data_IF_992576230115
#
_entry.id   IF_992576230115
#
_cell.length_a   1.000
_cell.length_b   1.000
_cell.length_c   1.000
_cell.angle_alpha   90.00
_cell.angle_beta   90.00
_cell.angle_gamma   90.00
#
_symmetry.space_group_name_H-M   'P 1'
#
loop_
_entity.id
_entity.type
_entity.pdbx_description
1 polymer ?
#
# COMPACT_ATOMS: atom_id res chain seq x y z
N UNK A 1 -3.40 -27.38 10.67
CA UNK A 1 -3.74 -26.32 11.24
C UNK A 1 -3.79 -24.68 10.22
N UNK A 2 -5.16 -24.30 9.87
CA UNK A 2 -5.32 -23.01 8.78
C UNK A 2 -4.98 -22.16 8.87
N UNK A 3 -5.06 -20.88 8.47
CA UNK A 3 -4.08 -20.02 8.41
C UNK A 3 -4.54 -18.69 9.35
N UNK A 4 -5.80 -18.86 9.82
CA UNK A 4 -6.48 -18.04 10.83
C UNK A 4 -5.76 -18.25 12.05
N UNK A 5 -5.60 -19.77 12.60
CA UNK A 5 -4.84 -20.31 13.56
C UNK A 5 -3.63 -19.81 13.63
N UNK A 6 -2.80 -20.09 12.36
CA UNK A 6 -1.03 -19.75 11.91
C UNK A 6 -1.40 -18.06 12.52
N UNK A 7 -2.04 -16.99 11.58
CA UNK A 7 -1.76 -15.57 11.89
C UNK A 7 -2.37 -15.23 13.38
N UNK A 8 -2.89 -16.15 14.46
CA UNK A 8 -3.30 -15.75 15.85
C UNK A 8 -2.68 -16.14 16.69
N UNK A 9 -1.31 -17.24 16.43
CA UNK A 9 -0.66 -17.88 17.32
C UNK A 9 0.75 -17.32 17.39
N UNK A 10 0.95 -16.25 16.91
CA UNK A 10 2.03 -14.87 17.23
C UNK A 10 2.04 -13.65 16.70
N UNK A 11 2.02 -12.81 16.92
CA UNK A 11 2.67 -11.36 16.57
C UNK A 11 3.49 -11.35 16.51
N UNK A 12 4.70 -11.86 15.28
CA UNK A 12 6.36 -11.57 15.20
C UNK A 12 6.51 -11.30 13.71
N UNK A 13 7.73 -11.17 13.09
CA UNK A 13 7.77 -11.24 11.93
C UNK A 13 7.99 -12.52 11.63
N UNK A 14 8.90 -13.42 12.76
CA UNK A 14 8.73 -14.77 12.29
C UNK A 14 7.91 -15.50 12.06
N UNK A 15 6.81 -15.36 12.46
CA UNK A 15 5.48 -15.80 12.14
C UNK A 15 5.07 -15.66 10.60
N UNK A 16 5.08 -13.81 10.68
CA UNK A 16 4.77 -13.23 9.13
C UNK A 16 5.43 -14.15 8.02
N UNK A 17 6.66 -13.97 8.03
CA UNK A 17 7.59 -14.76 7.29
C UNK A 17 7.34 -16.12 7.05
N UNK A 18 6.93 -17.13 7.77
CA UNK A 18 6.71 -17.93 8.00
C UNK A 18 5.28 -18.81 7.06
N UNK A 19 4.57 -17.91 7.70
CA UNK A 19 3.04 -17.80 6.65
C UNK A 19 3.20 -17.68 5.25
N UNK A 20 3.80 -16.36 5.35
CA UNK A 20 4.30 -15.89 4.03
C UNK A 20 5.12 -16.74 3.00
N UNK A 21 5.80 -17.58 2.76
CA UNK A 21 6.72 -18.49 2.68
C UNK A 21 5.71 -19.95 2.39
N UNK A 22 4.56 -20.22 3.65
CA UNK A 22 3.50 -21.25 2.97
C UNK A 22 2.61 -21.02 1.60
N UNK A 23 2.26 -19.20 2.15
CA UNK A 23 1.54 -19.10 0.80
C UNK A 23 2.48 -19.38 -0.40
N UNK A 24 3.94 -18.82 -0.59
CA UNK A 24 4.58 -19.13 -1.88
C UNK A 24 4.52 -20.58 -1.86
N UNK A 25 4.39 -21.04 -1.01
CA UNK A 25 5.05 -22.93 -1.54
C UNK A 25 3.63 -23.28 -1.84
N UNK A 26 2.46 -23.00 -1.79
CA UNK A 26 0.98 -23.04 -2.28
C UNK A 26 0.33 -24.08 -0.88
N UNK A 27 1.32 -24.06 0.47
CA UNK A 27 0.60 -24.60 1.03
C UNK A 27 -0.87 -23.63 1.94
N UNK A 28 -1.17 -22.50 1.58
CA UNK A 28 -2.22 -21.91 2.07
C UNK A 28 -2.30 -20.92 0.66
N UNK A 29 -3.68 -20.63 0.10
CA UNK A 29 -3.98 -19.93 -0.74
C UNK A 29 -3.66 -18.75 -1.12
N UNK A 30 -3.81 -17.69 -1.69
CA UNK A 30 -3.63 -16.27 -1.81
C UNK A 30 -4.88 -15.77 -1.59
N UNK A 31 -6.09 -16.69 -2.06
CA UNK A 31 -7.40 -16.51 -2.01
C UNK A 31 -7.85 -16.43 -0.34
N UNK A 32 -7.40 -17.23 0.47
CA UNK A 32 -7.71 -17.38 2.04
C UNK A 32 -6.65 -16.39 2.55
N UNK A 33 -5.76 -15.78 2.39
CA UNK A 33 -5.19 -14.27 2.84
C UNK A 33 -5.69 -13.52 1.98
N UNK A 34 -6.43 -13.54 1.56
CA UNK A 34 -7.33 -11.81 0.64
C UNK A 34 -8.46 -12.32 1.22
N UNK A 35 -9.26 -13.14 1.78
CA UNK A 35 -10.32 -13.21 2.31
C UNK A 35 -10.10 -12.72 3.82
N UNK A 36 -9.38 -12.85 4.35
CA UNK A 36 -8.90 -12.80 5.85
C UNK A 36 -8.50 -11.56 6.15
N UNK A 37 -7.81 -10.60 4.87
CA UNK A 37 -8.01 -8.96 4.58
C UNK A 37 -8.71 -8.47 4.72
N UNK A 38 -9.77 -9.33 3.62
CA UNK A 38 -11.45 -7.59 3.36
C UNK A 38 -12.59 -8.66 4.65
N UNK A 39 -12.60 -9.65 5.17
CA UNK A 39 -13.75 -10.06 5.85
C UNK A 39 -13.38 -10.57 7.23
N UNK A 40 -11.74 -10.60 7.23
CA UNK A 40 -11.62 -10.95 9.17
C UNK A 40 -12.00 -9.97 10.07
N UNK A 41 -12.25 -10.43 11.25
CA UNK A 41 -12.36 -9.81 12.52
C UNK A 41 -10.83 -9.20 13.05
N UNK A 42 -10.84 -8.06 13.72
CA UNK A 42 -9.72 -7.70 14.26
C UNK A 42 -9.41 -9.26 15.16
N UNK A 43 -8.03 -9.35 15.19
CA UNK A 43 -6.90 -8.86 14.24
C UNK A 43 -6.40 -9.52 12.96
N UNK A 44 -7.23 -10.54 12.51
CA UNK A 44 -7.19 -10.79 11.53
C UNK A 44 -6.91 -9.90 10.09
N UNK A 45 -7.51 -9.14 9.90
CA UNK A 45 -7.44 -8.13 8.29
C UNK A 45 -5.56 -7.72 9.03
N UNK A 46 -5.71 -7.34 9.87
CA UNK A 46 -4.19 -6.28 10.10
C UNK A 46 -2.63 -7.51 10.25
N UNK A 47 -3.03 -8.25 10.89
CA UNK A 47 -1.84 -9.45 10.57
C UNK A 47 -1.85 -10.27 9.21
N UNK A 48 -2.78 -10.46 8.18
CA UNK A 48 -3.13 -10.95 7.40
C UNK A 48 -2.21 -9.89 5.79
N UNK A 49 -2.66 -8.61 6.31
CA UNK A 49 -2.08 -7.93 5.53
C UNK A 49 -0.97 -7.55 5.38
N UNK A 50 0.20 -7.94 6.76
CA UNK A 50 1.44 -7.75 6.70
C UNK A 50 2.24 -9.07 6.07
N UNK A 51 1.46 -10.53 6.48
CA UNK A 51 1.84 -11.50 5.20
C UNK A 51 1.95 -11.29 3.79
N UNK A 52 0.34 -10.19 3.15
CA UNK A 52 0.46 -9.85 2.03
C UNK A 52 1.52 -8.91 1.51
N UNK A 53 1.68 -8.22 2.68
CA UNK A 53 3.36 -7.39 2.24
C UNK A 53 4.31 -8.40 2.29
N UNK A 54 4.76 -9.04 2.93
CA UNK A 54 5.77 -10.04 2.49
C UNK A 54 5.72 -10.89 1.24
N UNK A 55 4.74 -11.73 1.22
CA UNK A 55 4.33 -11.83 -0.48
C UNK A 55 4.32 -11.26 -1.26
N UNK A 56 3.90 -9.76 -1.28
CA UNK A 56 3.89 -9.47 -2.32
C UNK A 56 5.58 -8.87 -2.77
N UNK A 57 6.11 -8.72 -1.27
CA UNK A 57 7.83 -8.66 -1.76
C UNK A 57 8.78 -9.02 -2.35
N UNK A 58 8.15 -10.60 -2.78
CA UNK A 58 8.76 -11.72 -3.29
C UNK A 58 7.88 -12.15 -4.55
N UNK A 59 6.35 -12.03 -4.61
CA UNK A 59 5.81 -12.52 -6.29
C UNK A 59 5.10 -11.17 -6.08
N UNK A 60 5.14 -10.10 -6.67
CA UNK A 60 4.30 -9.15 -6.68
C UNK A 60 2.90 -8.96 -7.91
N UNK A 61 3.22 -10.13 -8.71
CA UNK A 61 1.68 -10.59 -9.45
C UNK A 61 1.07 -11.48 -8.73
N UNK A 62 1.06 -11.48 -7.23
CA UNK A 62 0.36 -12.62 -6.90
C UNK A 62 -0.78 -11.41 -6.91
N UNK A 63 -1.03 -10.29 -6.41
CA UNK A 63 -1.96 -9.41 -6.05
C UNK A 63 -2.95 -8.73 -7.38
N UNK A 64 -2.35 -9.62 -8.84
CA UNK A 64 -2.88 -9.20 -9.76
C UNK A 64 -4.27 -9.19 -10.23
N UNK A 65 -4.70 -10.42 -9.68
CA UNK A 65 -6.18 -10.94 -9.73
C UNK A 65 -7.29 -10.49 -9.07
N UNK A 66 -6.77 -9.61 -8.22
CA UNK A 66 -7.38 -8.69 -6.93
C UNK A 66 -7.22 -7.64 -6.69
N UNK A 67 -6.18 -6.90 -8.01
CA UNK A 67 -5.93 -5.47 -8.07
C UNK A 67 -7.96 -4.55 -7.93
N UNK A 68 -8.46 -4.77 -8.56
CA UNK A 68 -10.12 -4.23 -8.55
C UNK A 68 -10.46 -3.91 -7.04
N UNK A 69 -10.74 -5.48 -6.69
CA UNK A 69 -10.95 -5.49 -5.19
C UNK A 69 -9.85 -4.71 -4.15
N UNK A 70 -8.88 -4.62 -4.28
CA UNK A 70 -7.53 -3.73 -3.91
C UNK A 70 -8.19 -2.48 -3.66
N UNK A 71 -8.02 -2.23 -4.73
CA UNK A 71 -8.29 -0.35 -4.94
C UNK A 71 -9.86 -0.34 -4.48
N UNK A 72 -10.64 -0.95 -4.50
CA UNK A 72 -11.95 -0.47 -3.67
C UNK A 72 -11.79 -0.22 -2.29
N UNK A 73 -10.74 -1.60 -1.85
CA UNK A 73 -10.97 -1.92 -0.16
C UNK A 73 -10.05 -0.05 0.38
N UNK A 74 -8.80 0.25 -0.89
CA UNK A 74 -8.52 1.57 0.05
C UNK A 74 -9.60 2.39 0.06
N UNK A 75 -10.54 2.62 -0.66
CA UNK A 75 -11.92 3.20 0.00
C UNK A 75 -12.89 2.91 0.97
N UNK A 76 -12.37 2.20 1.89
CA UNK A 76 -13.52 1.39 2.51
C UNK A 76 -12.78 1.82 4.08
N UNK A 77 -13.75 1.90 5.27
CA UNK A 77 -12.53 2.02 6.64
C UNK A 77 -12.30 0.86 7.06
N UNK A 78 -10.67 0.73 7.33
CA UNK A 78 -9.99 -0.10 7.18
C UNK A 78 -9.11 0.05 8.72
N UNK A 79 -8.56 -1.08 9.47
CA UNK A 79 -7.26 -0.56 10.30
C UNK A 79 -6.05 -0.15 9.32
N UNK A 80 -5.15 1.02 9.61
CA UNK A 80 -3.96 1.86 9.66
C UNK A 80 -3.02 0.49 9.15
N UNK A 81 -2.80 -0.20 9.64
CA UNK A 81 -1.97 -1.17 8.96
C UNK A 81 -2.38 -1.95 7.70
N UNK A 82 -3.62 -2.17 7.18
CA UNK A 82 -4.35 -3.02 5.91
C UNK A 82 -3.82 -1.91 5.60
N UNK A 83 -4.23 -0.61 5.25
CA UNK A 83 -3.59 0.41 4.14
C UNK A 83 -2.47 0.66 3.87
N UNK A 84 -1.72 0.31 4.75
CA UNK A 84 -0.30 0.40 4.59
C UNK A 84 0.45 -0.16 4.09
N UNK A 85 -0.15 -2.08 4.71
CA UNK A 85 0.35 -2.77 3.81
C UNK A 85 0.07 -2.89 2.24
N UNK A 86 -1.32 -2.61 2.04
CA UNK A 86 -1.95 -2.37 0.95
C UNK A 86 -1.32 -1.51 -0.33
N UNK A 87 -0.79 -0.05 0.40
CA UNK A 87 0.03 0.67 -0.70
C UNK A 87 1.19 0.36 -1.12
N UNK A 88 2.11 -0.39 -0.13
CA UNK A 88 3.36 -1.09 -0.45
C UNK A 88 2.83 -2.31 -1.60
N UNK A 89 1.83 -3.03 -1.26
CA UNK A 89 1.59 -4.35 -2.07
C UNK A 89 1.50 -3.66 -3.71
N UNK A 90 0.71 -2.19 -4.07
CA UNK A 90 0.44 -1.86 -5.01
C UNK A 90 1.99 -0.76 -5.99
N UNK A 91 2.26 -0.34 -4.49
CA UNK A 91 3.37 0.67 -5.36
C UNK A 91 4.43 -0.81 -5.88
N UNK A 92 4.89 -1.76 -5.01
CA UNK A 92 5.34 -2.89 -6.05
C UNK A 92 4.38 -3.64 -7.18
N UNK A 93 3.65 -3.82 -7.67
CA UNK A 93 2.73 -4.77 -8.63
C UNK A 93 2.58 -3.59 -9.34
N UNK A 94 2.45 -4.08 -10.66
CA UNK A 94 1.68 -3.60 -12.01
C UNK A 94 0.32 -3.18 -12.36
N UNK A 95 0.23 -1.92 -11.88
CA UNK A 95 -1.29 -0.91 -11.98
C UNK A 95 -1.50 -1.47 -13.19
N UNK A 96 -2.67 -1.64 -13.87
CA UNK A 96 -3.31 -1.85 -15.17
C UNK A 96 -4.04 -0.16 -15.22
N UNK A 97 -3.79 0.80 -16.53
CA UNK A 97 -3.86 1.89 -16.84
C UNK A 97 -5.46 1.92 -16.45
N UNK A 98 -6.33 1.50 -16.75
CA UNK A 98 -7.96 1.69 -15.74
C UNK A 98 -7.68 1.65 -14.43
N UNK A 99 -6.80 1.12 -13.92
CA UNK A 99 -6.89 1.49 -12.35
C UNK A 99 -5.68 2.93 -12.15
N UNK A 100 -5.17 3.08 -12.83
CA UNK A 100 -3.83 4.47 -12.21
C UNK A 100 -4.55 5.18 -11.99
N UNK A 101 -5.81 5.99 -12.89
CA UNK A 101 -6.60 7.60 -12.31
C UNK A 101 -6.88 7.00 -10.63
N UNK A 102 -7.82 6.23 -9.81
CA UNK A 102 -8.07 5.92 -9.09
C UNK A 102 -7.50 6.03 -8.14
N UNK A 103 -6.28 5.43 -8.28
CA UNK A 103 -5.38 4.80 -7.33
C UNK A 103 -4.38 6.18 -7.04
N UNK A 104 -4.36 7.05 -8.08
CA UNK A 104 -3.62 8.51 -8.25
C UNK A 104 -4.21 9.53 -7.14
N UNK A 105 -5.54 9.58 -7.43
CA UNK A 105 -6.38 10.44 -6.37
C UNK A 105 -6.39 9.94 -5.56
N UNK A 106 -6.81 8.79 -5.16
CA UNK A 106 -6.83 8.55 -3.43
C UNK A 106 -5.51 8.76 -2.89
N UNK A 107 -4.33 8.63 -3.44
CA UNK A 107 -3.16 9.05 -2.81
C UNK A 107 -2.85 10.34 -2.94
N UNK A 108 -3.04 11.49 -3.20
CA UNK A 108 -3.32 12.73 -3.93
C UNK A 108 -3.97 13.39 -2.17
N UNK A 109 -5.06 12.75 -2.24
CA UNK A 109 -6.18 12.84 -1.30
C UNK A 109 -6.01 12.16 0.32
N UNK A 110 -4.97 11.26 0.41
CA UNK A 110 -3.81 10.99 1.64
C UNK A 110 -2.87 11.86 2.20
N UNK A 111 -2.52 12.81 0.81
CA UNK A 111 -1.43 13.71 1.11
C UNK A 111 -1.81 14.76 1.69
N UNK A 112 -3.25 15.04 1.15
CA UNK A 112 -3.95 16.64 1.72
C UNK A 112 -5.25 16.63 3.06
N UNK A 113 -4.50 15.18 3.32
CA UNK A 113 -5.77 14.73 4.43
C UNK A 113 -4.61 14.57 5.89
N UNK A 114 -4.85 15.73 6.86
CA UNK A 114 -4.33 15.95 7.86
C UNK A 114 -4.18 15.13 8.91
N UNK A 115 -5.11 14.01 9.01
CA UNK A 115 -5.41 12.80 9.86
C UNK A 115 -4.50 11.60 9.42
N UNK A 116 -4.04 11.53 8.22
CA UNK A 116 -3.59 10.55 7.49
C UNK A 116 -2.44 10.13 8.36
N UNK A 117 -2.28 8.84 8.72
CA UNK A 117 -0.83 8.35 9.18
C UNK A 117 0.39 8.73 8.32
N UNK A 118 1.74 9.32 9.11
CA UNK A 118 2.82 9.47 8.12
C UNK A 118 3.17 8.51 7.15
N UNK A 119 3.13 7.27 7.46
CA UNK A 119 3.70 6.32 6.99
C UNK A 119 2.65 6.21 5.71
N UNK A 120 1.13 6.31 6.16
CA UNK A 120 0.58 6.44 4.75
C UNK A 120 0.51 7.26 4.01
N UNK A 121 0.73 8.27 4.08
CA UNK A 121 1.60 9.33 3.75
C UNK A 121 2.49 9.13 2.36
N UNK A 122 3.76 8.74 3.55
CA UNK A 122 5.21 8.56 2.73
C UNK A 122 4.90 7.16 1.64
N UNK A 123 3.74 6.45 1.59
CA UNK A 123 3.63 5.16 0.69
C UNK A 123 2.45 5.63 -0.46
N UNK A 124 1.54 6.61 -0.17
CA UNK A 124 0.97 7.39 -1.18
C UNK A 124 1.84 8.17 -1.82
N UNK A 125 2.72 9.05 -1.45
CA UNK A 125 3.48 9.77 -1.98
C UNK A 125 4.11 8.74 -3.04
N UNK A 126 4.99 7.67 -2.91
CA UNK A 126 5.64 6.80 -3.80
C UNK A 126 4.93 6.01 -4.86
N UNK A 127 4.03 5.35 -4.52
CA UNK A 127 2.50 5.49 -5.18
C UNK A 127 2.36 5.93 -6.72
N UNK A 128 2.20 7.42 -6.09
CA UNK A 128 1.71 8.59 -6.90
C UNK A 128 2.74 8.85 -7.79
N UNK A 129 3.99 8.85 -7.59
CA UNK A 129 5.62 9.05 -7.91
C UNK A 129 5.57 8.39 -9.38
N UNK A 130 5.03 6.89 -8.60
CA UNK A 130 5.32 5.72 -9.80
C UNK A 130 4.45 5.77 -11.07
N UNK A 131 2.47 5.96 -10.60
CA UNK A 131 1.88 6.14 -11.70
C UNK A 131 1.88 7.65 -12.29
N UNK A 132 2.80 8.72 -11.86
CA UNK A 132 3.19 10.01 -12.85
C UNK A 132 4.11 9.87 -13.54
N UNK A 133 4.78 8.99 -13.86
CA UNK A 133 6.30 8.60 -14.56
C UNK A 133 6.06 8.75 -15.55
N UNK A 134 6.10 9.69 -16.50
CA UNK A 134 6.29 9.97 -18.02
C UNK A 134 4.84 10.91 -18.19
N UNK A 135 4.34 11.19 -17.22
CA UNK A 135 2.86 12.29 -17.45
C UNK A 135 3.16 13.36 -16.83
N UNK A 136 3.67 14.43 -17.61
CA UNK A 136 3.94 15.58 -17.16
C UNK A 136 2.74 16.15 -16.08
N UNK A 137 1.81 16.46 -16.58
CA UNK A 137 0.80 16.97 -16.28
C UNK A 137 0.20 16.33 -14.60
N UNK A 138 0.64 14.85 -14.26
CA UNK A 138 0.24 14.65 -13.12
C UNK A 138 1.72 14.61 -12.24
N UNK A 139 2.63 15.12 -12.63
CA UNK A 139 4.00 15.30 -11.75
C UNK A 139 3.90 16.63 -11.64
N UNK A 140 3.24 17.34 -11.86
CA UNK A 140 3.01 19.27 -11.44
C UNK A 140 1.97 19.00 -10.44
N UNK A 141 0.48 18.51 -11.00
CA UNK A 141 0.08 18.11 -10.07
C UNK A 141 0.42 17.01 -8.50
N UNK A 142 1.07 16.28 -8.36
CA UNK A 142 1.74 15.80 -7.34
C UNK A 142 2.79 16.84 -7.01
N UNK A 143 3.60 17.48 -7.36
CA UNK A 143 4.29 18.94 -6.77
C UNK A 143 4.38 19.29 -6.28
N UNK A 144 2.56 19.95 -6.69
CA UNK A 144 2.01 20.93 -6.01
C UNK A 144 1.37 20.54 -4.70
N UNK A 145 0.74 19.67 -4.87
CA UNK A 145 0.22 18.98 -3.29
C UNK A 145 1.25 18.75 -2.54
N UNK A 146 2.34 17.83 -2.47
CA UNK A 146 3.38 17.84 -1.72
C UNK A 146 3.90 19.36 -1.05
N UNK A 147 3.94 20.06 -2.09
CA UNK A 147 4.24 21.91 -1.78
C UNK A 147 3.74 22.32 -0.51
N UNK A 148 2.21 22.99 -0.99
CA UNK A 148 1.13 22.63 -0.33
C UNK A 148 1.12 22.29 1.28
N UNK A 149 1.58 20.90 1.05
CA UNK A 149 1.36 20.16 2.64
C UNK A 149 2.85 20.00 3.43
N UNK A 150 4.11 20.41 2.83
CA UNK A 150 5.23 20.40 3.74
C UNK A 150 5.24 21.30 4.58
N UNK A 151 4.90 22.82 4.64
CA UNK A 151 4.98 23.36 6.05
C UNK A 151 4.10 22.88 7.20
N UNK A 152 3.06 22.00 7.16
CA UNK A 152 2.04 21.46 8.07
C UNK A 152 2.22 20.26 8.44
N UNK A 153 3.63 19.39 7.79
CA UNK A 153 3.98 18.11 8.05
C UNK A 153 5.05 18.21 8.63
N UNK A 154 5.24 16.68 9.15
CA UNK A 154 6.21 15.75 9.88
C UNK A 154 8.04 16.34 9.08
N UNK A 155 8.90 15.98 9.85
CA UNK A 155 9.97 16.66 9.33
C UNK A 155 10.57 15.51 7.94
N UNK A 156 10.40 14.04 8.28
CA UNK A 156 10.13 13.06 7.75
C UNK A 156 9.25 13.43 6.44
N UNK A 157 7.85 13.44 6.45
CA UNK A 157 7.21 13.72 4.99
C UNK A 157 8.27 15.48 4.44
N UNK A 158 8.83 16.48 4.78
CA UNK A 158 9.33 17.32 4.38
C UNK A 158 10.23 17.16 3.66
N UNK A 159 11.33 15.73 4.37
CA UNK A 159 12.47 15.01 3.69
C UNK A 159 12.33 14.36 2.34
N UNK A 160 11.23 13.61 2.30
CA UNK A 160 10.48 12.70 1.51
C UNK A 160 10.27 13.50 0.33
N UNK A 161 9.31 14.80 0.63
CA UNK A 161 8.74 15.59 -0.15
C UNK A 161 10.06 16.19 -1.53
N UNK A 162 10.72 16.78 -0.14
CA UNK A 162 12.10 17.24 -0.72
C UNK A 162 13.02 16.60 -2.24
N UNK A 163 12.68 15.28 -1.72
CA UNK A 163 13.21 14.33 -3.04
C UNK A 163 12.59 14.13 -4.16
N UNK A 164 11.30 13.72 -3.75
CA UNK A 164 10.42 13.56 -4.74
C UNK A 164 10.29 14.96 -5.74
N UNK A 165 10.08 16.16 -5.46
CA UNK A 165 10.50 17.23 -5.87
C UNK A 165 11.33 17.09 -6.91
N UNK A 166 12.49 17.17 -6.14
CA UNK A 166 13.60 17.13 -6.90
C UNK A 166 13.40 15.95 -8.09
N UNK A 167 13.20 15.12 -7.93
CA UNK A 167 13.06 13.64 -9.35
C UNK A 167 12.12 14.56 -10.42
N UNK A 168 11.07 15.03 -9.54
CA UNK A 168 9.59 15.43 -10.60
C UNK A 168 10.17 16.52 -11.74
N UNK A 169 10.79 17.59 -11.00
CA UNK A 169 11.70 18.74 -11.71
C UNK A 169 12.95 18.58 -12.47
N UNK A 170 13.40 17.10 -12.61
CA UNK A 170 14.64 17.05 -13.57
C UNK A 170 14.27 16.70 -14.83
N UNK A 171 13.24 16.00 -14.88
CA UNK A 171 12.52 16.12 -16.36
C UNK A 171 11.51 17.10 -16.56
#
# INVERSE_FOLDING_TARGET
MNLQQSLLQEHSKANTLAIARQILAGVFTFEELWELIKNGEPPLPQRASWVLDAVTGEAPESLLPYLPEAVALLRQPNHNAVYRNLLKALERTALPEELQGEVYDYCLNQLLNPKALPAIQAFSMSLAVKIADGIPELQEELALVIESQMEFNTAAYKARGRRILTLLRKN
#
